data_IF_219124611000
#
_entry.id   IF_219124611000
#
_cell.length_a   1.000
_cell.length_b   1.000
_cell.length_c   1.000
_cell.angle_alpha   90.00
_cell.angle_beta   90.00
_cell.angle_gamma   90.00
#
_symmetry.space_group_name_H-M   'P 1'
#
loop_
_entity.id
_entity.type
_entity.pdbx_description
1 polymer ?
#
# COMPACT_ATOMS: atom_id res chain seq x y z
N UNK A 1 12.10 -14.52 20.65
CA UNK A 1 12.71 -13.97 19.28
C UNK A 1 12.54 -12.62 18.95
N UNK A 2 13.95 -11.85 18.50
CA UNK A 2 13.58 -10.49 18.64
C UNK A 2 12.59 -10.01 17.76
N UNK A 3 11.39 -9.42 17.81
CA UNK A 3 10.72 -8.66 16.67
C UNK A 3 11.59 -7.43 15.87
N UNK A 4 12.48 -7.52 15.02
CA UNK A 4 13.34 -6.28 14.75
C UNK A 4 12.35 -5.70 14.05
N UNK A 5 12.02 -4.51 14.47
CA UNK A 5 11.36 -2.95 13.50
C UNK A 5 12.08 -2.81 12.30
N UNK A 6 11.33 -3.13 11.65
CA UNK A 6 11.49 -2.83 9.63
C UNK A 6 11.64 -1.85 9.88
N UNK A 7 12.88 -1.01 9.44
CA UNK A 7 13.51 0.39 9.55
C UNK A 7 12.84 1.06 8.14
N UNK A 8 12.30 0.35 7.07
CA UNK A 8 11.68 0.73 6.29
C UNK A 8 10.38 1.14 6.24
N UNK A 9 9.37 0.49 6.87
CA UNK A 9 7.94 0.76 7.50
C UNK A 9 7.91 1.88 8.85
N UNK A 10 9.35 1.77 9.55
CA UNK A 10 8.89 2.23 10.91
C UNK A 10 8.20 1.27 11.73
N UNK A 11 8.25 -0.09 11.31
CA UNK A 11 7.29 -1.17 12.29
C UNK A 11 5.87 -0.80 11.97
N UNK A 12 5.53 -0.33 11.49
CA UNK A 12 3.38 -0.18 10.72
C UNK A 12 3.66 -1.36 9.94
N UNK A 13 4.17 -2.28 9.36
CA UNK A 13 4.06 -3.40 8.90
C UNK A 13 3.69 -3.40 7.19
N UNK A 14 3.34 -2.22 6.83
CA UNK A 14 2.64 -1.67 5.74
C UNK A 14 2.88 -0.34 5.22
N UNK A 15 2.37 -0.32 4.03
CA UNK A 15 3.17 0.61 3.03
C UNK A 15 1.63 1.31 2.50
N UNK A 16 1.59 2.51 2.24
CA UNK A 16 0.96 3.57 1.78
C UNK A 16 1.16 3.30 0.01
N UNK A 17 -0.03 2.59 -0.60
CA UNK A 17 0.30 2.86 -2.09
C UNK A 17 -0.91 3.88 -2.90
N UNK A 18 -0.48 4.52 -3.99
CA UNK A 18 -1.43 5.04 -4.75
C UNK A 18 -1.18 4.25 -5.64
N UNK A 19 -2.44 3.57 -6.43
CA UNK A 19 -2.72 3.23 -7.72
C UNK A 19 -3.26 3.86 -8.52
N UNK A 20 -3.00 4.00 -9.87
CA UNK A 20 -3.77 5.35 -10.87
C UNK A 20 -4.29 4.19 -11.65
N UNK A 21 -5.91 4.49 -12.10
CA UNK A 21 -6.32 3.72 -13.13
C UNK A 21 -7.67 4.50 -13.72
N UNK A 22 -7.97 4.02 -14.80
CA UNK A 22 -8.70 4.66 -15.61
C UNK A 22 -9.96 4.03 -15.81
N UNK A 23 -10.95 4.83 -15.12
CA UNK A 23 -12.35 4.20 -15.05
C UNK A 23 -12.94 4.60 -16.70
N UNK A 24 -13.76 3.68 -17.10
CA UNK A 24 -14.53 4.22 -18.53
C UNK A 24 -16.30 4.10 -17.96
N UNK A 25 -16.86 5.52 -18.19
CA UNK A 25 -18.14 5.42 -17.66
C UNK A 25 -19.39 4.83 -18.90
N UNK A 26 -20.51 4.91 -18.23
CA UNK A 26 -21.43 4.54 -19.64
C UNK A 26 -21.62 4.88 -20.53
N UNK A 27 -21.29 6.57 -20.51
CA UNK A 27 -21.26 7.35 -21.91
C UNK A 27 -20.37 7.05 -23.19
N UNK A 28 -19.13 6.42 -22.24
CA UNK A 28 -17.82 5.73 -22.60
C UNK A 28 -16.85 6.65 -22.26
N UNK A 29 -16.78 7.74 -21.99
CA UNK A 29 -15.99 8.64 -21.32
C UNK A 29 -14.86 7.99 -20.68
N UNK A 30 -13.52 8.57 -21.04
CA UNK A 30 -12.66 8.45 -19.48
C UNK A 30 -12.39 9.09 -18.67
N UNK A 31 -12.13 8.48 -17.03
CA UNK A 31 -12.36 9.34 -16.25
C UNK A 31 -10.80 8.65 -15.52
N UNK A 32 -9.85 9.63 -15.36
CA UNK A 32 -8.51 9.28 -14.33
C UNK A 32 -8.79 8.84 -12.71
N UNK A 33 -8.72 7.59 -12.49
CA UNK A 33 -8.81 7.90 -11.00
C UNK A 33 -8.04 7.34 -10.06
N UNK A 34 -7.64 7.52 -8.57
CA UNK A 34 -6.56 7.86 -8.14
C UNK A 34 -7.26 6.79 -6.92
N UNK A 35 -6.39 5.72 -6.40
CA UNK A 35 -7.08 4.82 -5.54
C UNK A 35 -5.67 5.32 -4.30
N UNK A 36 -6.11 5.11 -3.11
CA UNK A 36 -5.24 5.06 -1.82
C UNK A 36 -5.23 3.78 -1.22
N UNK A 37 -3.95 3.12 -1.42
CA UNK A 37 -4.23 1.32 -0.37
C UNK A 37 -3.13 0.99 0.34
N UNK A 38 -3.58 0.75 1.24
CA UNK A 38 -2.38 0.21 2.34
C UNK A 38 -1.83 -1.44 1.27
N UNK A 39 -0.62 -1.70 1.65
CA UNK A 39 0.23 -3.40 1.34
C UNK A 39 0.74 -3.93 2.59
N UNK A 40 1.04 -4.39 2.37
CA UNK A 40 1.81 -5.03 3.37
C UNK A 40 3.56 -4.79 2.55
N UNK A 41 4.69 -4.10 4.26
CA UNK A 41 5.70 -3.30 3.70
C UNK A 41 6.73 -4.92 2.90
N UNK A 42 6.64 -4.01 1.20
CA UNK A 42 7.69 -5.39 0.42
C UNK A 42 8.84 -5.46 0.87
N UNK A 43 9.85 -4.96 1.88
CA UNK A 43 10.91 -5.19 2.80
C UNK A 43 10.40 -6.41 3.86
N UNK A 44 10.02 -6.15 4.72
CA UNK A 44 9.72 -6.90 5.76
C UNK A 44 8.32 -7.99 5.76
N UNK A 45 7.72 -7.88 4.52
CA UNK A 45 6.44 -8.59 4.30
C UNK A 45 4.98 -8.31 4.94
N UNK A 46 5.43 -7.45 5.86
CA UNK A 46 4.44 -7.45 7.38
C UNK A 46 4.68 -7.70 8.17
N UNK A 47 6.29 -8.66 8.50
CA UNK A 47 6.16 -9.29 9.52
C UNK A 47 7.34 -8.41 10.68
N UNK A 48 7.96 -7.14 10.07
CA UNK A 48 8.65 -6.33 11.47
C UNK A 48 7.33 -5.04 11.36
N UNK A 49 7.04 -5.51 12.45
CA UNK A 49 5.57 -4.66 12.82
C UNK A 49 5.71 -4.41 14.44
N UNK A 50 5.27 -3.46 14.92
CA UNK A 50 5.56 -3.00 16.58
C UNK A 50 3.85 -3.79 17.23
N UNK A 51 3.96 -5.10 17.61
CA UNK A 51 2.47 -5.43 18.31
C UNK A 51 2.45 -4.65 19.77
#
# INVERSE_FOLDING_TARGET
>A
MSHQICPRCGGTGVTEKIRHTVETEPDGTRQPKQENYLSPCAHCGGKGHVN
#
